data_IF_496190173248
#
_entry.id   IF_496190173248
#
_cell.length_a   1.000
_cell.length_b   1.000
_cell.length_c   1.000
_cell.angle_alpha   90.00
_cell.angle_beta   90.00
_cell.angle_gamma   90.00
#
_symmetry.space_group_name_H-M   'P 1'
#
loop_
_entity.id
_entity.type
_entity.pdbx_description
1 polymer ?
#
# COMPACT_ATOMS: atom_id res chain seq x y z
N UNK A 1 5.34 -39.81 4.07
CA UNK A 1 7.05 -39.30 4.04
C UNK A 1 6.96 -38.02 5.53
N UNK A 2 7.93 -38.43 6.12
CA UNK A 2 7.96 -38.05 7.22
C UNK A 2 8.85 -36.63 7.42
N UNK A 3 8.32 -35.58 8.28
CA UNK A 3 8.61 -34.20 8.19
C UNK A 3 10.22 -34.10 8.86
N UNK A 4 11.26 -34.76 8.49
CA UNK A 4 12.32 -34.53 9.34
C UNK A 4 13.66 -34.48 8.26
N UNK A 5 13.51 -33.93 7.00
CA UNK A 5 14.34 -33.56 6.04
C UNK A 5 14.35 -32.03 5.31
N UNK A 6 13.37 -31.55 6.00
CA UNK A 6 14.07 -30.29 5.53
C UNK A 6 15.11 -29.55 6.64
N UNK A 7 16.27 -29.21 6.43
CA UNK A 7 17.41 -28.46 6.81
C UNK A 7 16.90 -27.11 6.73
N UNK A 8 16.64 -26.22 8.10
CA UNK A 8 16.25 -24.51 7.43
C UNK A 8 17.22 -24.11 6.66
N UNK A 9 16.60 -23.92 4.87
CA UNK A 9 18.06 -23.35 5.01
C UNK A 9 18.40 -21.49 5.77
N UNK A 10 19.39 -21.00 5.61
CA UNK A 10 19.79 -20.28 6.63
C UNK A 10 19.06 -18.87 5.83
N UNK A 11 18.49 -18.17 6.43
CA UNK A 11 17.58 -17.14 5.03
C UNK A 11 18.66 -16.56 4.81
N UNK A 12 18.60 -16.00 3.39
CA UNK A 12 19.24 -15.04 3.03
C UNK A 12 19.37 -13.50 3.88
N UNK A 13 19.09 -13.16 4.01
CA UNK A 13 18.36 -12.05 4.73
C UNK A 13 18.23 -11.74 5.85
N UNK A 14 18.95 -11.41 6.81
CA UNK A 14 18.15 -11.28 8.36
C UNK A 14 18.90 -9.60 8.67
N UNK A 15 17.71 -9.19 8.52
CA UNK A 15 17.88 -7.57 9.73
C UNK A 15 18.78 -7.78 11.06
N UNK A 16 18.68 -8.53 11.91
CA UNK A 16 19.48 -8.31 12.73
C UNK A 16 21.29 -8.47 12.63
N UNK A 17 21.68 -8.77 11.28
CA UNK A 17 22.60 -8.46 10.75
C UNK A 17 23.34 -7.29 9.80
N UNK A 18 21.98 -6.67 10.04
CA UNK A 18 21.72 -5.48 8.63
C UNK A 18 21.61 -5.66 7.14
N UNK A 19 21.39 -7.25 6.97
CA UNK A 19 21.53 -7.40 5.40
C UNK A 19 19.95 -7.44 4.95
N UNK A 20 20.10 -6.14 4.18
CA UNK A 20 18.57 -6.12 3.30
C UNK A 20 18.64 -6.45 2.23
N UNK A 21 17.84 -7.03 1.20
CA UNK A 21 17.96 -6.79 -0.22
C UNK A 21 18.20 -5.89 -0.97
N UNK A 22 18.86 -5.72 -2.09
CA UNK A 22 18.87 -4.50 -2.75
C UNK A 22 17.58 -3.16 -3.12
N UNK A 23 17.88 -1.88 -3.33
CA UNK A 23 16.44 -1.48 -3.96
C UNK A 23 16.19 -2.04 -5.60
N UNK A 24 15.16 -2.16 -6.29
CA UNK A 24 14.68 -2.35 -7.52
C UNK A 24 15.34 -1.70 -8.35
N UNK A 25 16.39 -1.62 -9.29
CA UNK A 25 16.66 -0.17 -10.14
C UNK A 25 15.31 -0.41 -11.04
N UNK A 26 14.61 -0.66 -11.54
CA UNK A 26 13.46 -0.37 -12.55
C UNK A 26 12.30 -1.01 -11.82
N UNK A 27 11.79 -0.63 -10.38
CA UNK A 27 10.75 0.01 -9.49
C UNK A 27 10.03 0.94 -10.65
N UNK A 28 9.19 0.36 -11.24
CA UNK A 28 7.51 1.06 -11.48
C UNK A 28 7.29 2.19 -10.56
N UNK A 29 7.57 1.71 -9.06
CA UNK A 29 6.69 2.89 -7.88
C UNK A 29 7.42 3.69 -7.94
N UNK A 30 8.91 3.91 -8.06
CA UNK A 30 10.01 4.50 -8.01
C UNK A 30 9.92 5.42 -8.96
N UNK A 31 9.81 4.78 -9.86
CA UNK A 31 9.38 6.15 -11.43
C UNK A 31 8.61 6.89 -11.09
N UNK A 32 7.79 6.39 -10.72
CA UNK A 32 5.94 7.24 -10.85
C UNK A 32 6.07 8.43 -9.37
N UNK A 33 6.41 7.50 -8.40
CA UNK A 33 7.20 9.08 -7.41
C UNK A 33 7.92 9.96 -7.75
N UNK A 34 9.04 9.29 -8.47
CA UNK A 34 9.85 10.46 -8.81
C UNK A 34 9.17 11.38 -9.89
N UNK A 35 8.54 10.73 -11.11
CA UNK A 35 7.32 11.61 -11.72
C UNK A 35 7.08 12.52 -10.77
N UNK A 36 6.08 12.20 -10.33
CA UNK A 36 5.07 13.38 -9.44
C UNK A 36 6.37 14.40 -8.72
N UNK A 37 7.56 14.11 -7.90
CA UNK A 37 8.31 14.92 -7.31
C UNK A 37 9.11 15.68 -8.26
N UNK A 38 9.27 15.36 -9.57
CA UNK A 38 9.87 16.62 -10.57
C UNK A 38 8.41 17.30 -11.04
N UNK A 39 7.32 16.60 -11.26
CA UNK A 39 6.64 17.50 -11.74
C UNK A 39 5.70 18.52 -10.57
N UNK A 40 6.78 18.87 -9.05
CA UNK A 40 6.38 19.44 -8.33
C UNK A 40 5.24 19.43 -7.17
N UNK A 41 4.37 17.77 -7.09
CA UNK A 41 3.32 17.55 -6.48
C UNK A 41 3.54 15.96 -5.83
N UNK A 42 2.88 15.99 -4.49
CA UNK A 42 3.15 14.68 -4.29
C UNK A 42 2.35 13.30 -4.65
N UNK A 43 2.24 12.32 -4.93
CA UNK A 43 1.49 11.08 -6.18
C UNK A 43 0.19 10.63 -4.93
N UNK A 44 -0.57 10.98 -5.65
CA UNK A 44 -2.05 10.49 -5.36
C UNK A 44 -1.99 9.31 -5.24
N UNK A 45 -2.44 8.38 -4.73
CA UNK A 45 -2.38 7.14 -3.86
C UNK A 45 -3.95 6.71 -3.17
N UNK A 46 -4.65 6.24 -4.48
CA UNK A 46 -5.95 5.48 -3.86
C UNK A 46 -6.16 4.03 -3.73
N UNK A 47 -6.53 3.76 -1.89
CA UNK A 47 -6.90 2.37 -1.98
C UNK A 47 -8.56 2.43 -1.84
N UNK A 48 -8.38 0.88 -2.60
CA UNK A 48 -10.16 0.65 -2.84
C UNK A 48 -9.90 -1.11 -2.22
N UNK A 49 -10.53 -1.66 -1.69
CA UNK A 49 -10.52 -2.98 -1.45
C UNK A 49 -11.01 -4.02 -2.04
N UNK A 50 -10.56 -5.16 -2.72
CA UNK A 50 -10.81 -6.07 -4.22
C UNK A 50 -12.06 -6.52 -3.48
N UNK A 51 -12.96 -7.12 -4.77
CA UNK A 51 -14.55 -7.55 -4.00
C UNK A 51 -15.58 -6.55 -3.52
N UNK A 52 -15.39 -5.98 -3.48
CA UNK A 52 -16.06 -4.41 -2.77
C UNK A 52 -17.05 -3.64 -3.89
N UNK A 53 -18.40 -3.31 -3.80
CA UNK A 53 -19.41 -4.15 -3.42
C UNK A 53 -19.49 -5.75 -4.24
N UNK A 54 -18.77 -5.82 -5.31
CA UNK A 54 -18.65 -7.56 -5.58
C UNK A 54 -17.34 -7.42 -6.52
N UNK A 55 -16.97 -7.84 -7.01
CA UNK A 55 -15.62 -8.11 -7.95
C UNK A 55 -15.61 -7.01 -9.39
N UNK A 56 -16.81 -7.35 -9.92
CA UNK A 56 -16.52 -6.21 -11.16
C UNK A 56 -16.55 -4.98 -10.89
N UNK A 57 -17.54 -4.50 -9.82
CA UNK A 57 -17.34 -3.04 -9.47
C UNK A 57 -16.04 -3.05 -8.79
N UNK A 58 -15.62 -3.47 -8.11
CA UNK A 58 -14.48 -3.16 -7.48
C UNK A 58 -12.96 -2.79 -8.90
N UNK A 59 -13.36 -3.97 -9.81
CA UNK A 59 -12.09 -3.78 -10.75
C UNK A 59 -12.69 -2.43 -11.54
N UNK A 60 -13.81 -2.16 -11.80
CA UNK A 60 -13.81 -1.00 -12.66
C UNK A 60 -13.89 0.32 -11.90
N UNK A 61 -14.24 0.25 -10.18
CA UNK A 61 -13.79 1.13 -9.26
C UNK A 61 -12.36 1.93 -9.92
N UNK A 62 -11.32 0.53 -9.46
CA UNK A 62 -10.14 0.53 -9.93
C UNK A 62 -9.76 1.42 -11.14
N UNK A 63 -10.00 0.94 -11.80
CA UNK A 63 -10.00 1.45 -13.55
C UNK A 63 -10.33 2.94 -13.15
N UNK A 64 -11.66 3.75 -13.10
CA UNK A 64 -11.90 4.84 -12.84
C UNK A 64 -10.91 5.59 -12.27
N UNK A 65 -10.32 5.01 -11.03
CA UNK A 65 -9.10 5.63 -10.01
C UNK A 65 -8.14 5.64 -10.69
N UNK A 66 -8.04 4.85 -11.28
CA UNK A 66 -6.21 5.48 -12.26
C UNK A 66 -6.21 6.22 -13.18
N UNK A 67 -7.64 6.36 -13.81
CA UNK A 67 -7.79 6.90 -15.27
C UNK A 67 -8.52 8.42 -14.90
N UNK A 68 -8.61 8.46 -13.80
CA UNK A 68 -9.16 10.07 -13.09
C UNK A 68 -8.21 10.44 -12.39
N UNK A 69 -6.73 10.04 -12.32
CA UNK A 69 -5.76 10.76 -11.79
C UNK A 69 -4.86 10.56 -10.52
N UNK A 70 -5.30 8.97 -10.02
CA UNK A 70 -4.36 8.72 -8.92
C UNK A 70 -3.03 7.69 -9.70
N UNK A 71 -2.01 8.20 -9.07
CA UNK A 71 -0.83 7.78 -9.51
C UNK A 71 -0.15 6.31 -9.33
N UNK A 72 -0.75 5.36 -8.16
CA UNK A 72 -0.75 4.80 -7.45
C UNK A 72 -2.54 4.25 -6.81
N UNK A 73 -2.47 3.01 -7.34
CA UNK A 73 -3.30 2.43 -6.79
C UNK A 73 -3.28 1.17 -6.01
N UNK A 74 -3.65 1.44 -4.13
CA UNK A 74 -3.26 0.44 -3.55
C UNK A 74 -4.49 -0.34 -3.01
N UNK A 75 -4.87 -1.37 -3.30
CA UNK A 75 -5.51 -2.61 -3.71
C UNK A 75 -5.98 -3.37 -2.80
N UNK A 76 -6.55 -3.65 -1.86
CA UNK A 76 -6.99 -4.21 -0.69
C UNK A 76 -7.35 -5.62 -0.67
N UNK A 77 -6.48 -6.26 -0.20
CA UNK A 77 -6.95 -8.04 -0.34
C UNK A 77 -7.85 -8.23 0.73
N UNK A 78 -9.50 -8.35 1.16
CA UNK A 78 -10.35 -8.91 1.91
C UNK A 78 -9.67 -9.60 2.98
N UNK A 79 -9.23 -9.88 4.26
CA UNK A 79 -9.08 -10.64 5.23
C UNK A 79 -10.00 -10.71 6.37
N UNK A 80 -10.35 -11.61 7.37
CA UNK A 80 -11.73 -11.85 8.64
C UNK A 80 -10.88 -11.23 9.18
N UNK A 81 -9.72 -11.09 9.51
CA UNK A 81 -9.08 -10.43 11.17
C UNK A 81 -8.23 -8.88 11.12
N UNK A 82 -9.09 -7.67 10.10
CA UNK A 82 -8.36 -6.90 9.79
C UNK A 82 -8.36 -5.72 11.06
N UNK A 83 -7.23 -6.11 11.81
CA UNK A 83 -6.93 -5.36 12.93
C UNK A 83 -6.85 -4.07 12.88
N UNK A 84 -6.10 -3.61 11.72
CA UNK A 84 -5.21 -2.32 11.14
C UNK A 84 -6.16 -1.24 10.58
N UNK A 85 -7.13 -2.17 10.09
CA UNK A 85 -8.47 -1.19 9.14
C UNK A 85 -9.89 -0.33 9.96
N UNK A 86 -9.92 0.69 9.57
CA UNK A 86 -11.19 0.82 10.10
C UNK A 86 -12.38 0.73 9.89
N UNK A 87 -13.50 1.23 10.33
CA UNK A 87 -15.18 0.54 10.27
C UNK A 87 -15.46 0.56 9.06
N UNK A 88 -15.44 1.28 8.58
CA UNK A 88 -15.92 1.29 6.53
C UNK A 88 -15.36 0.48 5.80
N UNK A 89 -13.69 0.11 6.07
CA UNK A 89 -12.86 -0.58 5.12
C UNK A 89 -13.60 -2.23 5.60
N UNK A 90 -13.36 -2.57 7.28
CA UNK A 90 -14.18 -3.57 7.71
C UNK A 90 -15.31 -4.06 7.43
N UNK A 91 -16.36 -2.90 6.99
CA UNK A 91 -17.55 -3.47 6.36
C UNK A 91 -17.33 -4.19 4.84
N UNK A 92 -17.00 -3.21 4.59
CA UNK A 92 -15.84 -3.48 2.75
C UNK A 92 -15.98 -4.69 2.67
N UNK A 93 -14.17 -4.85 3.22
CA UNK A 93 -13.82 -6.30 3.24
C UNK A 93 -14.52 -7.63 3.30
N UNK A 94 -15.76 -7.33 4.59
CA UNK A 94 -15.91 -8.25 5.22
C UNK A 94 -17.30 -8.29 4.09
N UNK A 95 -18.09 -7.58 3.10
CA UNK A 95 -19.12 -7.68 2.48
C UNK A 95 -18.48 -8.41 1.10
N UNK A 96 -17.26 -7.97 0.96
CA UNK A 96 -16.60 -8.72 -0.39
C UNK A 96 -16.21 -10.74 0.53
N UNK A 97 -15.67 -10.73 1.61
CA UNK A 97 -15.50 -12.03 1.72
C UNK A 97 -17.33 -13.14 1.62
N UNK A 98 -17.78 -12.35 2.32
CA UNK A 98 -19.63 -13.01 2.23
C UNK A 98 -19.86 -13.00 0.74
N UNK A 99 -19.50 -12.00 0.07
CA UNK A 99 -19.58 -12.67 -1.81
C UNK A 99 -18.81 -13.35 -2.02
N UNK A 100 -17.57 -14.06 -1.43
CA UNK A 100 -17.37 -15.33 -1.92
C UNK A 100 -16.11 -14.80 -2.51
N UNK A 101 -15.32 -13.93 -2.42
CA UNK A 101 -14.22 -13.43 -2.86
C UNK A 101 -13.26 -13.95 -2.18
N UNK A 102 -12.44 -14.67 -3.44
CA UNK A 102 -10.86 -15.64 -3.15
C UNK A 102 -9.34 -14.75 -3.19
N UNK A 103 -8.67 -15.28 -2.51
CA UNK A 103 -7.14 -14.55 -2.59
C UNK A 103 -6.86 -14.55 -4.23
N UNK A 104 -7.02 -15.69 -4.84
CA UNK A 104 -6.63 -15.52 -6.01
C UNK A 104 -7.12 -14.77 -7.27
N UNK A 105 -8.21 -14.44 -6.77
CA UNK A 105 -9.07 -13.47 -7.31
C UNK A 105 -8.30 -11.66 -8.04
N UNK A 106 -7.21 -11.82 -6.90
CA UNK A 106 -6.43 -10.38 -6.51
C UNK A 106 -5.81 -10.40 -7.88
N UNK A 107 -5.17 -11.41 -8.47
CA UNK A 107 -3.98 -11.44 -9.55
C UNK A 107 -4.67 -10.76 -10.89
N UNK A 108 -5.82 -11.41 -10.69
CA UNK A 108 -6.84 -10.66 -12.26
C UNK A 108 -6.95 -9.78 -11.85
N UNK A 109 -7.84 -8.98 -11.06
CA UNK A 109 -8.03 -7.63 -10.85
C UNK A 109 -7.06 -7.03 -11.01
N UNK A 110 -5.42 -7.32 -10.38
CA UNK A 110 -4.02 -6.64 -10.35
C UNK A 110 -4.18 -6.44 -11.77
N UNK A 111 -4.34 -7.75 -12.63
CA UNK A 111 -3.99 -7.78 -14.45
C UNK A 111 -4.70 -6.70 -15.29
N UNK A 112 -6.24 -6.78 -14.88
CA UNK A 112 -7.36 -6.00 -15.77
C UNK A 112 -6.83 -4.81 -15.57
N UNK A 113 -6.48 -3.99 -13.84
CA UNK A 113 -6.32 -2.93 -13.55
C UNK A 113 -4.84 -2.32 -14.57
N UNK A 114 -3.66 -3.33 -14.29
CA UNK A 114 -2.27 -2.30 -15.35
C UNK A 114 -2.78 -2.70 -16.76
N UNK A 115 -3.97 -3.54 -17.38
CA UNK A 115 -3.89 -3.40 -18.47
C UNK A 115 -4.51 -2.33 -19.06
N UNK A 116 -5.81 -1.76 -18.03
CA UNK A 116 -6.62 -0.48 -18.56
C UNK A 116 -5.97 0.51 -18.08
N UNK A 117 -5.05 1.24 -17.34
CA UNK A 117 -4.74 2.10 -16.81
C UNK A 117 -3.12 2.40 -16.96
N UNK A 118 -2.41 3.47 -16.63
CA UNK A 118 -1.31 4.06 -16.13
C UNK A 118 -0.82 4.10 -15.08
N UNK A 119 -2.05 3.67 -14.07
CA UNK A 119 -1.36 4.04 -12.50
C UNK A 119 -0.81 2.70 -11.97
N UNK A 120 0.26 2.43 -11.05
CA UNK A 120 1.05 1.56 -10.55
C UNK A 120 0.17 1.01 -9.37
N UNK A 121 0.23 0.05 -9.85
CA UNK A 121 -0.87 -1.32 -8.73
C UNK A 121 0.05 -1.66 -8.03
N UNK A 122 0.14 -2.06 -6.65
CA UNK A 122 0.42 -2.65 -5.44
C UNK A 122 -0.72 -3.06 -4.41
N UNK A 123 -0.23 -3.88 -3.68
CA UNK A 123 -1.43 -4.58 -2.97
C UNK A 123 -1.47 -4.63 -1.43
N UNK A 124 -2.24 -4.15 -1.15
CA UNK A 124 -2.56 -4.22 0.59
C UNK A 124 -2.84 -5.75 1.04
N UNK A 125 -1.94 -5.99 1.99
CA UNK A 125 -2.66 -7.41 2.55
C UNK A 125 -1.90 -7.67 3.53
N UNK A 126 -2.55 -8.20 4.34
CA UNK A 126 -2.46 -9.15 6.04
C UNK A 126 -1.34 -10.26 5.57
N UNK A 127 -0.68 -10.65 6.29
CA UNK A 127 0.60 -11.34 5.90
C UNK A 127 0.26 -12.85 6.25
N UNK A 128 -0.58 -13.16 6.71
CA UNK A 128 -1.43 -14.43 6.89
C UNK A 128 -2.03 -15.37 5.98
N UNK A 129 -2.59 -14.43 5.02
CA UNK A 129 -2.72 -14.67 3.51
C UNK A 129 -1.73 -14.99 3.11
N UNK A 130 -0.74 -14.28 2.27
CA UNK A 130 0.19 -15.01 1.99
C UNK A 130 0.74 -15.45 2.26
N UNK A 131 0.92 -16.35 3.79
CA UNK A 131 1.63 -17.44 4.34
C UNK A 131 0.78 -18.77 3.72
N UNK A 132 -0.70 -18.59 3.70
CA UNK A 132 -1.84 -19.40 3.25
C UNK A 132 -1.39 -20.14 1.82
N UNK A 133 -0.99 -19.11 0.86
CA UNK A 133 -0.80 -19.03 -0.34
C UNK A 133 0.50 -19.31 -0.70
N UNK A 134 0.96 -19.08 0.17
CA UNK A 134 2.96 -19.78 -0.02
C UNK A 134 3.50 -18.28 -0.25
N UNK A 135 4.24 -17.64 0.36
CA UNK A 135 5.16 -16.51 -0.49
C UNK A 135 6.07 -16.82 -1.74
N UNK A 136 6.24 -17.54 -2.02
CA UNK A 136 6.86 -17.40 -3.08
C UNK A 136 5.97 -17.23 -4.31
N UNK A 137 4.82 -18.22 -3.91
CA UNK A 137 3.92 -18.31 -5.09
C UNK A 137 2.86 -17.22 -5.19
N UNK A 138 2.96 -15.76 -4.15
CA UNK A 138 2.01 -15.23 -4.04
C UNK A 138 2.89 -13.81 -5.17
N UNK A 139 4.45 -13.98 -4.60
CA UNK A 139 4.97 -13.12 -5.51
C UNK A 139 5.21 -13.15 -6.88
N UNK A 140 5.02 -14.60 -7.02
CA UNK A 140 5.15 -14.39 -8.36
C UNK A 140 4.16 -14.66 -9.17
N UNK A 141 3.19 -14.73 -8.70
CA UNK A 141 1.78 -14.65 -9.47
C UNK A 141 1.08 -12.94 -9.29
N UNK A 142 2.02 -11.96 -8.16
CA UNK A 142 1.42 -10.60 -8.21
C UNK A 142 2.14 -10.07 -9.02
N UNK A 143 3.73 -10.65 -9.31
CA UNK A 143 4.83 -9.80 -10.44
C UNK A 143 4.08 -10.25 -11.74
N UNK A 144 3.49 -11.37 -12.11
CA UNK A 144 2.79 -12.01 -13.50
C UNK A 144 1.71 -11.60 -13.94
N UNK A 145 0.88 -10.47 -12.91
CA UNK A 145 -0.04 -9.52 -12.89
C UNK A 145 0.35 -8.30 -13.07
N UNK A 146 1.55 -8.00 -12.86
CA UNK A 146 1.77 -6.32 -13.21
C UNK A 146 1.73 -5.69 -12.00
N UNK A 147 1.69 -6.28 -11.05
CA UNK A 147 1.64 -5.87 -9.59
C UNK A 147 3.26 -4.87 -9.03
N UNK A 148 3.40 -4.05 -9.24
CA UNK A 148 4.81 -3.48 -8.63
C UNK A 148 5.29 -3.95 -6.94
N UNK A 149 4.26 -4.21 -6.56
CA UNK A 149 4.66 -4.26 -5.14
C UNK A 149 3.74 -4.60 -4.12
N UNK A 150 4.13 -4.75 -2.32
CA UNK A 150 3.20 -5.03 -1.90
C UNK A 150 3.47 -4.40 -0.63
N UNK A 151 2.33 -3.83 0.15
CA UNK A 151 1.88 -3.07 1.66
C UNK A 151 1.48 -4.44 2.59
N UNK A 152 2.44 -4.71 3.63
CA UNK A 152 1.79 -5.23 4.84
C UNK A 152 2.10 -4.81 6.03
N UNK A 153 0.62 -4.20 6.17
CA UNK A 153 0.26 -3.64 7.80
C UNK A 153 0.88 -4.01 9.09
N UNK A 154 0.95 -5.90 8.66
CA UNK A 154 1.39 -6.42 10.25
C UNK A 154 2.60 -7.18 10.41
N UNK A 155 3.36 -7.16 8.55
CA UNK A 155 4.81 -7.77 9.03
C UNK A 155 5.87 -6.62 8.70
N UNK A 156 6.32 -7.27 10.49
CA UNK A 156 7.76 -6.27 10.88
C UNK A 156 9.03 -6.87 9.82
N UNK A 157 10.16 -6.19 9.21
CA UNK A 157 11.14 -6.21 8.80
C UNK A 157 12.01 -7.33 9.15
N UNK A 158 12.31 -7.41 10.77
CA UNK A 158 13.14 -9.09 11.66
C UNK A 158 11.79 -9.86 11.39
N UNK A 159 10.70 -10.58 10.58
CA UNK A 159 10.09 -11.14 10.57
C UNK A 159 9.85 -11.54 8.67
N UNK A 160 10.50 -10.86 7.73
CA UNK A 160 10.09 -10.62 6.75
C UNK A 160 11.57 -11.11 5.78
N UNK A 161 12.48 -12.04 6.34
CA UNK A 161 13.17 -12.92 5.74
C UNK A 161 12.19 -13.35 4.07
N UNK A 162 11.25 -14.56 4.34
CA UNK A 162 10.67 -14.90 3.32
C UNK A 162 10.49 -14.01 2.23
N UNK A 163 9.56 -13.23 2.37
CA UNK A 163 8.97 -11.70 1.88
C UNK A 163 10.34 -10.69 1.20
N UNK A 164 11.44 -11.24 1.62
CA UNK A 164 12.73 -10.36 0.79
C UNK A 164 13.24 -11.41 0.01
N UNK A 165 13.30 -12.26 0.07
CA UNK A 165 14.25 -13.55 -0.72
C UNK A 165 12.99 -13.25 -1.93
N UNK A 166 11.46 -13.36 -1.52
CA UNK A 166 10.32 -13.57 -2.73
C UNK A 166 10.35 -11.77 -3.47
N UNK A 167 10.35 -10.98 -2.87
CA UNK A 167 10.65 -9.97 -3.53
C UNK A 167 11.53 -9.32 -4.28
N UNK A 168 12.77 -10.01 -3.87
CA UNK A 168 13.84 -9.61 -4.77
C UNK A 168 14.32 -10.33 -6.00
N UNK A 169 13.58 -11.82 -5.79
CA UNK A 169 13.39 -12.63 -7.15
C UNK A 169 12.52 -12.41 -8.18
N UNK A 170 11.21 -11.59 -7.29
CA UNK A 170 10.72 -11.28 -8.74
C UNK A 170 10.79 -9.97 -8.91
N UNK A 171 10.98 -9.00 -8.50
CA UNK A 171 11.11 -7.64 -8.55
C UNK A 171 10.36 -6.78 -8.54
N UNK A 172 9.86 -7.28 -6.91
CA UNK A 172 8.68 -6.24 -6.48
C UNK A 172 9.20 -5.76 -5.43
N UNK A 173 8.39 -4.14 -4.80
CA UNK A 173 8.79 -3.08 -3.81
C UNK A 173 8.08 -4.01 -2.47
N UNK A 174 8.60 -3.88 -1.35
CA UNK A 174 8.44 -4.10 -0.24
C UNK A 174 7.82 -2.62 0.33
N UNK A 175 6.79 -2.55 1.11
CA UNK A 175 6.34 -1.01 1.61
C UNK A 175 5.74 -1.50 3.06
N UNK A 176 6.59 -1.35 3.69
CA UNK A 176 6.37 -1.07 5.64
C UNK A 176 5.87 -0.31 6.10
N UNK A 177 5.23 -0.38 7.31
CA UNK A 177 4.58 0.84 7.66
C UNK A 177 5.25 1.37 9.08
N UNK A 178 5.78 2.52 9.11
CA UNK A 178 6.53 3.64 10.39
C UNK A 178 4.88 4.09 11.01
N UNK A 179 5.51 3.80 12.19
CA UNK A 179 4.11 4.62 13.28
C UNK A 179 4.96 5.90 13.66
N UNK A 180 4.01 7.03 14.32
CA UNK A 180 4.62 8.03 15.75
C UNK A 180 4.98 7.42 16.89
N UNK A 181 4.96 6.38 16.79
CA UNK A 181 6.33 5.50 18.36
C UNK A 181 6.84 4.62 17.70
N UNK A 182 7.40 4.85 16.37
CA UNK A 182 8.45 4.33 16.28
C UNK A 182 10.00 4.78 16.62
N UNK A 183 10.73 4.02 17.43
CA UNK A 183 12.16 4.65 17.57
C UNK A 183 13.07 5.10 16.31
N UNK A 184 13.62 5.80 16.64
CA UNK A 184 14.53 6.47 15.79
C UNK A 184 15.60 4.87 15.22
N UNK A 185 16.15 3.73 15.40
CA UNK A 185 16.33 2.76 14.91
C UNK A 185 15.53 2.09 14.16
N UNK A 186 14.27 1.67 14.94
CA UNK A 186 12.91 0.95 13.95
C UNK A 186 12.79 1.94 13.01
N UNK A 187 13.17 3.38 13.06
CA UNK A 187 12.98 4.19 11.56
C UNK A 187 13.77 3.72 10.47
N UNK A 188 15.28 3.65 11.16
CA UNK A 188 16.10 2.94 10.34
C UNK A 188 15.80 1.54 9.55
N UNK A 189 15.71 0.85 10.65
CA UNK A 189 15.34 -0.66 9.85
C UNK A 189 14.53 -0.52 8.94
N UNK A 190 13.06 0.17 9.14
CA UNK A 190 11.64 -0.16 8.29
C UNK A 190 12.47 0.98 7.05
N UNK A 191 13.42 1.92 7.26
CA UNK A 191 13.71 2.82 5.90
C UNK A 191 14.84 1.79 5.02
N UNK A 192 15.43 1.06 5.71
CA UNK A 192 16.23 -0.06 4.91
C UNK A 192 15.77 -1.14 4.32
N UNK A 193 14.56 -1.50 5.27
CA UNK A 193 14.13 -2.64 4.59
C UNK A 193 13.27 -2.53 3.30
N UNK A 194 12.37 -1.28 3.51
CA UNK A 194 11.45 -0.91 2.35
C UNK A 194 12.30 -0.79 0.93
N UNK A 195 11.53 -0.79 -0.27
CA UNK A 195 11.88 -0.46 -1.42
C UNK A 195 10.31 0.36 -1.84
N UNK A 196 10.48 1.37 -2.87
CA UNK A 196 9.26 1.87 -3.51
C UNK A 196 9.02 3.44 -2.26
N UNK A 197 8.36 3.24 -1.03
CA UNK A 197 8.29 4.11 -0.24
C UNK A 197 7.92 3.43 1.09
N UNK A 198 8.14 4.54 2.27
CA UNK A 198 7.95 3.54 3.56
C UNK A 198 6.59 4.05 3.99
N UNK A 199 5.18 3.76 4.04
CA UNK A 199 4.20 4.02 4.48
C UNK A 199 3.93 4.86 6.02
N UNK A 200 3.85 5.78 6.04
CA UNK A 200 3.50 7.01 7.22
C UNK A 200 2.58 6.81 8.03
N UNK A 201 2.16 5.86 8.95
CA UNK A 201 0.65 5.47 9.29
C UNK A 201 0.21 7.02 10.57
N UNK A 202 -0.24 8.02 10.03
CA UNK A 202 -0.85 8.85 11.34
C UNK A 202 -2.11 8.63 12.06
N UNK A 203 -2.46 7.66 12.98
CA UNK A 203 -3.72 7.01 13.71
C UNK A 203 -4.18 8.76 14.21
N UNK A 204 -4.95 8.49 12.86
CA UNK A 204 -6.48 10.28 13.73
C UNK A 204 -7.30 9.11 14.64
N UNK A 205 -6.78 9.39 15.80
CA UNK A 205 -7.80 8.90 16.66
C UNK A 205 -7.56 9.16 18.37
N UNK A 206 -7.42 10.07 18.97
CA UNK A 206 -7.93 10.65 20.02
C UNK A 206 -7.57 12.02 19.85
N UNK A 207 -8.82 12.86 20.02
CA UNK A 207 -9.62 13.86 20.79
C UNK A 207 -8.18 14.82 20.77
N UNK A 208 -7.30 15.67 19.59
CA UNK A 208 -6.49 16.41 19.27
C UNK A 208 -7.20 17.18 18.06
N UNK A 209 -6.21 18.47 18.43
CA UNK A 209 -6.88 19.70 17.17
C UNK A 209 -5.92 19.14 16.06
N UNK A 210 -6.84 19.61 15.17
CA UNK A 210 -6.50 18.78 13.63
C UNK A 210 -4.96 18.97 13.34
N UNK A 211 -4.61 20.43 13.78
CA UNK A 211 -3.13 20.48 13.53
C UNK A 211 -2.33 20.17 14.28
N UNK A 212 -2.66 19.61 15.51
CA UNK A 212 -1.45 18.43 16.17
C UNK A 212 -1.12 17.10 15.48
N UNK A 213 -2.20 16.90 14.51
CA UNK A 213 -2.21 15.77 13.94
C UNK A 213 -1.37 15.51 12.41
N UNK A 214 -1.51 16.87 11.88
CA UNK A 214 -0.59 16.84 11.01
C UNK A 214 0.73 17.23 11.04
N UNK A 215 0.92 17.86 12.26
CA UNK A 215 2.59 18.35 12.50
C UNK A 215 3.02 16.90 12.73
N UNK A 216 2.02 16.08 13.69
CA UNK A 216 3.03 14.76 14.10
C UNK A 216 3.76 13.85 12.94
N UNK A 217 2.22 14.19 11.98
CA UNK A 217 2.89 13.01 10.56
C UNK A 217 3.72 13.98 9.60
N UNK A 218 4.08 15.43 9.66
CA UNK A 218 4.95 16.22 9.31
C UNK A 218 6.62 15.57 9.71
N UNK A 219 6.45 15.60 11.15
CA UNK A 219 7.26 15.45 11.81
C UNK A 219 7.95 13.76 11.77
N UNK A 220 7.03 12.43 11.74
CA UNK A 220 7.39 11.45 11.03
C UNK A 220 7.79 10.90 9.47
N UNK A 221 7.74 11.98 8.70
CA UNK A 221 8.32 11.89 7.12
C UNK A 221 9.44 12.55 7.47
N UNK A 222 9.63 13.63 8.21
CA UNK A 222 10.83 14.24 8.34
C UNK A 222 11.86 13.02 8.32
N UNK A 223 11.41 12.72 9.64
CA UNK A 223 12.59 11.27 10.68
C UNK A 223 12.66 10.31 9.82
N UNK A 224 11.78 10.07 8.75
CA UNK A 224 11.99 8.90 8.13
C UNK A 224 12.75 8.90 6.93
N UNK A 225 12.98 10.71 6.15
CA UNK A 225 13.81 11.10 4.65
C UNK A 225 14.85 11.25 6.14
N UNK A 226 15.16 11.52 7.66
CA UNK A 226 16.68 11.17 8.18
C UNK A 226 17.03 10.04 8.45
N UNK A 227 16.31 8.98 8.84
CA UNK A 227 16.33 7.79 8.60
C UNK A 227 16.98 6.79 6.73
N UNK A 228 16.95 7.77 5.98
CA UNK A 228 17.18 7.44 4.70
C UNK A 228 16.11 6.59 3.62
N UNK A 229 15.04 6.98 3.95
CA UNK A 229 13.60 6.35 3.26
C UNK A 229 13.88 7.46 1.83
N UNK A 230 13.79 6.99 0.52
CA UNK A 230 13.88 8.10 -0.33
C UNK A 230 12.34 8.58 -0.62
N UNK A 231 11.13 8.09 -0.21
CA UNK A 231 10.26 8.55 -0.06
C UNK A 231 9.10 7.50 0.93
N UNK A 232 8.30 9.25 1.33
CA UNK A 232 7.21 8.81 2.57
C UNK A 232 6.13 9.28 2.23
N UNK A 233 5.09 8.03 2.06
CA UNK A 233 3.44 8.42 1.76
C UNK A 233 2.66 8.47 3.43
N UNK A 234 1.72 9.27 3.15
CA UNK A 234 1.18 9.40 4.45
C UNK A 234 -0.97 9.27 4.05
N UNK A 235 -1.17 8.25 5.02
CA UNK A 235 -2.41 8.04 4.94
C UNK A 235 -2.78 8.62 6.70
N UNK A 236 -3.78 9.91 6.08
CA UNK A 236 -4.40 10.40 7.07
C UNK A 236 -5.76 10.86 7.00
N UNK A 237 -6.69 10.04 6.96
CA UNK A 237 -8.27 10.54 6.93
C UNK A 237 -7.96 11.27 6.11
N UNK A 238 -7.68 11.28 4.45
CA UNK A 238 -7.73 12.49 3.79
C UNK A 238 -9.07 12.19 3.20
N UNK A 239 -10.07 13.39 2.50
CA UNK A 239 -10.97 13.41 1.65
C UNK A 239 -11.31 14.36 0.97
N UNK A 240 -10.68 15.37 1.15
CA UNK A 240 -10.46 16.54 0.14
C UNK A 240 -9.44 16.45 -0.58
N UNK A 241 -9.71 18.03 -1.67
CA UNK A 241 -8.50 18.36 -2.33
C UNK A 241 -7.35 19.14 -1.34
N UNK A 242 -8.27 20.35 -0.17
CA UNK A 242 -7.29 20.49 0.50
C UNK A 242 -6.22 19.75 1.30
N UNK A 243 -6.95 18.78 1.98
CA UNK A 243 -5.72 17.70 2.64
C UNK A 243 -4.93 16.68 1.99
N UNK A 244 -5.34 16.80 0.53
CA UNK A 244 -4.11 16.78 -0.16
C UNK A 244 -2.65 17.52 -0.65
N UNK A 245 -3.11 19.00 -1.27
CA UNK A 245 -2.64 20.06 -1.01
C UNK A 245 -1.76 20.04 0.33
N UNK A 246 -2.33 20.48 1.62
CA UNK A 246 -1.78 19.77 2.69
C UNK A 246 -0.57 19.05 3.31
N UNK A 247 -1.03 17.37 2.87
CA UNK A 247 0.14 16.84 3.11
C UNK A 247 1.00 16.60 2.06
N UNK A 248 0.91 17.06 0.91
CA UNK A 248 1.52 17.21 -0.11
C UNK A 248 2.67 18.25 -0.09
N UNK A 249 2.59 19.46 0.74
CA UNK A 249 3.91 19.57 1.32
C UNK A 249 4.61 19.44 1.95
N UNK A 250 4.81 18.69 2.35
CA UNK A 250 5.66 17.77 3.77
C UNK A 250 5.92 16.04 3.22
N UNK A 251 4.74 15.39 1.99
CA UNK A 251 5.14 13.95 2.11
C UNK A 251 5.21 13.61 0.27
N UNK A 252 5.90 12.47 0.22
CA UNK A 252 5.69 12.45 -1.16
C UNK A 252 4.80 11.42 -1.90
N UNK A 253 4.02 11.42 -0.78
CA UNK A 253 2.52 10.49 -1.58
C UNK A 253 0.91 10.88 -0.41
N UNK A 254 0.05 11.05 -0.97
CA UNK A 254 -1.09 11.08 -0.06
C UNK A 254 -1.79 9.83 -0.46
N UNK A 255 -2.01 9.13 0.48
CA UNK A 255 -3.01 7.89 0.62
C UNK A 255 -4.44 8.52 0.78
N UNK A 256 -5.52 7.69 0.49
CA UNK A 256 -6.89 8.31 0.56
C UNK A 256 -7.42 6.72 0.24
N UNK A 257 -8.21 6.57 1.18
CA UNK A 257 -8.99 5.20 1.23
C UNK A 257 -10.25 5.25 1.82
N UNK A 258 -10.69 5.68 2.97
CA UNK A 258 -12.34 5.80 3.44
C UNK A 258 -12.94 6.37 2.67
N UNK A 259 -12.50 7.67 2.16
CA UNK A 259 -13.41 8.85 1.07
C UNK A 259 -13.43 7.88 -0.33
N UNK A 260 -12.68 7.09 -0.95
CA UNK A 260 -12.63 6.21 -2.08
C UNK A 260 -13.63 5.10 -1.99
N UNK A 261 -13.75 4.52 -0.32
CA UNK A 261 -14.88 3.38 -0.25
C UNK A 261 -16.04 3.71 -0.06
N UNK A 262 -16.44 4.76 0.71
CA UNK A 262 -17.72 5.83 0.59
C UNK A 262 -18.64 6.09 -0.91
N UNK A 263 -17.05 6.36 -1.42
CA UNK A 263 -17.89 6.81 -2.73
C UNK A 263 -18.01 5.81 -3.86
N UNK A 264 -17.63 4.51 -3.44
CA UNK A 264 -18.25 3.12 -4.01
C UNK A 264 -19.12 2.73 -3.80
N UNK A 265 -19.54 2.74 -2.28
CA UNK A 265 -20.83 2.18 -1.87
C UNK A 265 -21.58 3.13 -2.35
N UNK A 266 -21.64 3.86 -2.37
CA UNK A 266 -22.86 5.26 -2.22
C UNK A 266 -23.39 5.66 -3.79
N UNK A 267 -22.32 5.53 -4.80
CA UNK A 267 -22.19 6.04 -5.93
C UNK A 267 -21.91 5.19 -7.12
N UNK A 268 -20.96 4.29 -7.16
CA UNK A 268 -20.20 3.53 -7.43
C UNK A 268 -19.16 3.41 -8.21
N UNK A 269 -18.56 2.71 -9.57
CA UNK A 269 -17.23 3.39 -10.17
C UNK A 269 -17.03 4.35 -10.32
N UNK A 270 -18.27 5.26 -11.04
CA UNK A 270 -18.29 6.52 -11.54
C UNK A 270 -18.68 8.06 -10.21
N UNK A 271 -18.42 7.18 -9.47
CA UNK A 271 -18.43 8.02 -8.17
C UNK A 271 -16.87 8.70 -7.82
N UNK A 272 -16.46 7.33 -7.58
CA UNK A 272 -15.00 7.31 -7.40
C UNK A 272 -13.89 7.97 -8.65
N UNK A 273 -14.33 7.88 -9.47
CA UNK A 273 -13.89 8.31 -10.83
C UNK A 273 -13.75 9.95 -10.33
N UNK A 274 -15.17 10.91 -10.00
CA UNK A 274 -15.60 11.97 -9.93
C UNK A 274 -14.87 12.47 -8.87
N UNK A 275 -14.73 11.48 -7.82
CA UNK A 275 -13.97 12.07 -6.67
C UNK A 275 -12.52 11.95 -6.47
N UNK A 276 -11.64 10.78 -7.22
CA UNK A 276 -10.65 11.20 -7.60
C UNK A 276 -10.12 12.43 -8.78
N UNK A 277 -11.10 13.15 -9.91
CA UNK A 277 -10.70 14.19 -10.22
C UNK A 277 -10.60 15.15 -9.57
N UNK A 278 -11.85 15.28 -8.21
CA UNK A 278 -11.26 16.54 -7.35
C UNK A 278 -9.90 16.19 -6.78
N UNK A 279 -9.95 14.84 -6.06
CA UNK A 279 -8.38 14.80 -5.36
C UNK A 279 -7.36 14.81 -6.29
N UNK A 280 -7.25 14.88 -7.44
CA UNK A 280 -6.17 15.53 -8.00
C UNK A 280 -6.26 16.96 -8.88
N UNK A 281 -7.06 17.39 -8.70
CA UNK A 281 -7.03 18.96 -8.61
C UNK A 281 -7.45 18.90 -10.62
N UNK A 282 -7.84 17.88 -11.29
CA UNK A 282 -8.16 17.54 -12.92
C UNK A 282 -9.82 18.21 -12.71
N UNK A 283 -10.92 18.49 -11.57
CA UNK A 283 -11.93 19.10 -12.27
C UNK A 283 -11.96 20.16 -12.75
#
# INVERSE_FOLDING_TARGET
>A
MSYQDAQPHAAKYEVLDGTFPPQNPNSLLVQRLRECKEDGRAALIGYLPAGFPNFEDSVAAAIELGNNGADIIELGVPYSDPVMDGPVIQHATGTALEGGFKLSRVFDAVRRITEATQAVVVVMTYWNPVLAYGVDNFARDLAAAGGAGMITPDLVPDEASAWFEASEKYGLDRIFLAALSSSPQRLETIAKASSGFVYAVSVMGVTGARTSVSEAAQGLVENLHAAGAEYACVGLGVSTRAHVEEIGTYADGVIVGTALVKALADGGPIAVGALTRELAGRA
#
